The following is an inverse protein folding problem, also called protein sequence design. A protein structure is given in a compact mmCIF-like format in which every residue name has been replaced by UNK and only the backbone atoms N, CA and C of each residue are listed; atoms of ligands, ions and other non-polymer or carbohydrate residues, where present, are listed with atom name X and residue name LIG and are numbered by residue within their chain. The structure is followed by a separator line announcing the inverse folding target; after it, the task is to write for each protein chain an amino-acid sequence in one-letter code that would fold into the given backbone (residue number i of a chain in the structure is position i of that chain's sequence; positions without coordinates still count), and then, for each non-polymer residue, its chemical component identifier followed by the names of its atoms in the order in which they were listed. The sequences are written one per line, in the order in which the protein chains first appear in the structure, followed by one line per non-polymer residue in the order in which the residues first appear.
data_IF_841499285710
#
_entry.id   IF_841499285710
#
_cell.length_a   1.000
_cell.length_b   1.000
_cell.length_c   1.000
_cell.angle_alpha   90.00
_cell.angle_beta   90.00
_cell.angle_gamma   90.00
#
_symmetry.space_group_name_H-M   'P 1'
#
loop_
_entity.id
_entity.type
_entity.pdbx_description
1 polymer ?
#
# COMPACT_ATOMS: atom_id res chain seq x y z
N UNK A 1 -16.07 15.68 -11.41
CA UNK A 1 -14.55 16.55 -12.11
C UNK A 1 -14.31 17.27 -10.16
N UNK A 2 -13.22 16.44 -10.01
CA UNK A 2 -12.74 16.28 -8.42
C UNK A 2 -12.43 17.83 -7.97
N UNK A 3 -12.68 18.45 -7.91
CA UNK A 3 -12.31 19.54 -7.10
C UNK A 3 -11.24 19.52 -5.56
N UNK A 4 -11.43 18.58 -5.30
CA UNK A 4 -10.52 18.39 -3.90
C UNK A 4 -8.87 19.01 -3.87
N UNK A 5 -8.32 19.12 -5.13
CA UNK A 5 -7.23 19.08 -5.37
C UNK A 5 -6.71 20.95 -5.39
N UNK A 6 -8.31 21.44 -6.17
CA UNK A 6 -7.00 22.87 -6.40
C UNK A 6 -7.39 24.14 -5.07
N UNK A 7 -6.71 23.61 -3.72
CA UNK A 7 -6.14 24.89 -2.46
C UNK A 7 -5.24 24.06 -1.77
N UNK A 8 -4.50 22.81 -2.38
CA UNK A 8 -3.46 22.80 -1.83
C UNK A 8 -2.64 23.77 -1.96
N UNK A 9 -2.09 24.47 -1.00
CA UNK A 9 -1.70 25.79 -0.61
C UNK A 9 0.31 25.13 -0.93
N UNK A 10 0.69 25.75 -2.34
CA UNK A 10 1.45 25.77 -2.89
C UNK A 10 3.05 25.89 -2.13
N UNK A 11 3.14 26.74 -1.14
CA UNK A 11 4.00 26.97 -0.21
C UNK A 11 4.28 26.03 1.20
N UNK A 12 3.17 25.06 1.28
CA UNK A 12 3.13 24.46 2.09
C UNK A 12 3.38 22.82 2.16
N UNK A 13 3.72 22.15 0.69
CA UNK A 13 4.21 20.94 0.12
C UNK A 13 5.25 21.09 -0.06
N UNK A 14 6.39 22.03 0.44
CA UNK A 14 7.96 21.74 -0.32
C UNK A 14 8.67 20.39 0.15
N UNK A 15 7.93 19.19 -0.53
CA UNK A 15 9.21 18.48 -0.53
C UNK A 15 10.08 18.97 -1.93
N UNK A 16 11.31 18.76 -1.19
CA UNK A 16 12.55 19.91 -1.57
C UNK A 16 13.26 19.14 -2.56
N UNK A 17 12.78 17.90 -3.26
CA UNK A 17 13.57 16.46 -4.25
C UNK A 17 12.02 16.02 -4.69
N UNK A 18 12.15 15.80 -6.04
CA UNK A 18 10.92 14.72 -6.24
C UNK A 18 11.29 13.16 -5.04
N UNK A 19 12.19 12.88 -5.16
CA UNK A 19 12.64 11.53 -4.25
C UNK A 19 11.80 11.77 -2.83
N UNK A 20 12.32 13.42 -1.99
CA UNK A 20 11.04 13.62 -0.83
C UNK A 20 9.44 13.47 -1.26
N UNK A 21 8.67 14.03 -2.75
CA UNK A 21 7.78 13.57 -3.06
C UNK A 21 7.32 11.94 -2.99
N UNK A 22 8.12 11.03 -3.31
CA UNK A 22 7.60 9.87 -3.66
C UNK A 22 7.90 9.09 -2.19
N UNK A 23 8.78 9.41 -1.17
CA UNK A 23 8.64 8.99 -0.38
C UNK A 23 7.76 9.66 0.97
N UNK A 24 6.69 10.61 0.70
CA UNK A 24 5.30 11.23 0.89
C UNK A 24 4.59 10.24 0.29
N UNK A 25 4.12 10.16 -0.64
CA UNK A 25 3.43 8.87 -1.30
C UNK A 25 3.34 7.84 -0.90
N UNK A 26 4.26 7.16 -0.72
CA UNK A 26 4.70 5.85 0.13
C UNK A 26 4.05 5.88 1.31
N UNK A 27 4.36 6.65 2.43
CA UNK A 27 3.75 6.95 3.64
C UNK A 27 2.73 7.10 3.78
N UNK A 28 1.71 8.11 2.73
CA UNK A 28 0.29 7.72 2.66
C UNK A 28 -0.23 6.97 2.30
N UNK A 29 0.32 5.88 1.01
CA UNK A 29 -0.08 4.50 0.71
C UNK A 29 0.22 3.56 2.09
N UNK A 30 1.74 3.52 2.82
CA UNK A 30 1.38 2.73 4.36
C UNK A 30 0.62 3.65 5.40
N UNK A 31 0.17 4.52 5.89
CA UNK A 31 -1.04 5.12 6.57
C UNK A 31 -2.53 4.47 5.90
N UNK A 32 -2.52 4.48 4.75
CA UNK A 32 -3.90 3.49 4.79
C UNK A 32 -4.05 2.46 4.98
N UNK A 33 -2.95 1.74 4.24
CA UNK A 33 -2.77 0.05 4.69
C UNK A 33 -2.68 -0.13 6.39
N UNK A 34 -2.01 1.02 7.23
CA UNK A 34 -1.99 0.32 8.65
C UNK A 34 -3.49 0.43 9.40
N UNK A 35 -4.54 1.25 8.97
CA UNK A 35 -6.01 1.05 8.81
C UNK A 35 -7.02 -0.44 8.31
N UNK A 36 -6.08 -1.39 7.85
CA UNK A 36 -6.30 -2.66 7.07
C UNK A 36 -6.33 -3.56 8.57
N UNK A 37 -7.89 -3.90 9.26
CA UNK A 37 -7.94 -4.87 10.46
C UNK A 37 -7.96 -6.26 10.00
N UNK A 38 -7.45 -6.94 10.08
CA UNK A 38 -7.27 -8.25 9.52
C UNK A 38 -8.39 -9.23 10.63
N UNK A 39 -8.59 -9.04 11.61
CA UNK A 39 -9.67 -9.05 12.71
C UNK A 39 -10.96 -8.79 12.23
N UNK A 40 -10.87 -8.08 11.32
CA UNK A 40 -12.23 -7.79 10.93
C UNK A 40 -13.11 -8.10 9.67
N UNK A 41 -11.80 -9.38 9.14
CA UNK A 41 -12.54 -10.28 7.98
C UNK A 41 -13.33 -11.10 8.12
N UNK A 42 -14.57 -11.68 8.33
CA UNK A 42 -15.12 -11.92 8.83
C UNK A 42 -16.05 -12.61 7.42
N UNK A 43 -15.94 -12.38 6.25
CA UNK A 43 -16.53 -12.95 5.24
C UNK A 43 -15.71 -13.08 4.51
N UNK A 44 -16.13 -13.72 3.09
CA UNK A 44 -15.83 -14.08 1.85
C UNK A 44 -15.21 -12.51 1.36
N UNK A 45 -16.45 -11.73 1.19
CA UNK A 45 -16.52 -10.81 0.36
C UNK A 45 -15.52 -9.78 1.32
N UNK A 46 -15.55 -9.37 2.44
CA UNK A 46 -14.05 -8.91 3.48
C UNK A 46 -12.63 -9.18 3.35
N UNK A 47 -12.61 -10.45 2.70
CA UNK A 47 -11.25 -10.98 2.11
C UNK A 47 -11.10 -10.69 1.09
N UNK A 48 -11.90 -10.63 -0.15
CA UNK A 48 -11.58 -10.69 -1.04
C UNK A 48 -11.81 -8.40 -1.74
N UNK A 49 -12.19 -7.93 -0.55
CA UNK A 49 -11.90 -5.95 -0.53
C UNK A 49 -10.76 -5.68 0.09
N UNK A 50 -10.07 -6.97 1.22
CA UNK A 50 -9.11 -6.42 1.92
C UNK A 50 -8.08 -6.99 0.82
N UNK A 51 -7.97 -8.32 0.52
CA UNK A 51 -6.40 -8.37 -0.91
C UNK A 51 -6.86 -7.48 -2.26
N UNK A 52 -8.07 -6.86 -2.70
CA UNK A 52 -8.18 -6.08 -3.80
C UNK A 52 -7.51 -4.50 -2.91
N UNK A 53 -7.48 -4.24 -1.88
CA UNK A 53 -6.85 -3.26 -1.67
C UNK A 53 -5.29 -3.31 -1.38
N UNK A 54 -4.95 -4.28 -1.40
CA UNK A 54 -3.11 -4.76 -1.13
C UNK A 54 -2.95 -4.95 -2.56
N UNK A 55 -3.84 -5.70 -3.64
CA UNK A 55 -3.33 -5.27 -4.70
C UNK A 55 -3.39 -4.12 -5.16
N UNK A 56 -3.97 -3.12 -5.09
CA UNK A 56 -4.11 -1.91 -5.69
C UNK A 56 -2.90 -0.87 -4.77
N UNK A 57 -2.56 -0.96 -3.45
CA UNK A 57 -1.43 -0.44 -2.86
C UNK A 57 -0.20 -1.30 -3.63
N UNK A 58 0.05 -2.45 -3.66
CA UNK A 58 1.15 -2.97 -4.83
C UNK A 58 1.55 -2.52 -5.96
N UNK A 59 0.57 -2.22 -6.73
CA UNK A 59 0.49 -1.16 -7.89
C UNK A 59 0.81 -0.02 -8.23
N UNK A 60 0.11 0.44 -7.16
CA UNK A 60 0.88 1.79 -6.99
C UNK A 60 2.18 2.57 -6.21
N UNK A 61 2.56 1.65 -5.79
CA UNK A 61 4.00 1.68 -4.94
C UNK A 61 4.87 1.32 -6.03
N UNK A 62 4.62 -0.17 -7.12
CA UNK A 62 5.65 0.10 -8.56
C UNK A 62 5.55 0.98 -9.44
N UNK A 63 4.25 1.45 -9.51
CA UNK A 63 4.25 3.04 -10.20
C UNK A 63 5.29 4.18 -9.93
N UNK A 64 5.22 4.24 -8.90
CA UNK A 64 5.79 5.01 -7.86
C UNK A 64 7.25 4.64 -8.43
N UNK A 65 7.57 3.28 -8.29
CA UNK A 65 9.33 2.99 -8.16
C UNK A 65 10.01 3.34 -9.79
N UNK A 66 8.89 3.07 -10.57
CA UNK A 66 8.77 2.92 -12.13
C UNK A 66 9.09 4.81 -12.44
N UNK A 67 8.86 5.43 -11.94
CA UNK A 67 9.32 6.74 -12.17
C UNK A 67 10.49 7.37 -11.70
N UNK A 68 10.87 6.45 -11.11
CA UNK A 68 12.36 7.03 -10.02
C UNK A 68 13.51 6.06 -10.88
N UNK A 69 13.09 5.46 -12.09
CA UNK A 69 14.29 4.16 -12.19
C UNK A 69 15.78 4.98 -12.86
N UNK A 70 15.65 6.10 -13.40
CA UNK A 70 16.49 7.04 -14.23
C UNK A 70 17.09 8.22 -12.22
N UNK A 71 16.74 8.55 -11.36
CA UNK A 71 17.47 9.53 -10.56
C UNK A 71 18.33 9.10 -9.81
N UNK A 72 19.14 9.86 -9.18
CA UNK A 72 20.55 9.41 -8.26
C UNK A 72 20.41 9.05 -7.10
N UNK A 73 19.04 9.68 -6.87
CA UNK A 73 18.36 10.11 -5.49
C UNK A 73 17.59 9.11 -4.82
N UNK A 74 17.58 7.43 -5.76
CA UNK A 74 16.79 6.46 -5.58
C UNK A 74 16.74 5.64 -4.37
N UNK A 75 17.83 5.56 -4.17
CA UNK A 75 18.10 4.33 -2.90
C UNK A 75 17.06 4.41 -1.72
N UNK A 76 16.49 5.68 -1.31
CA UNK A 76 15.49 6.16 -0.08
C UNK A 76 14.18 5.64 -0.62
N UNK A 77 13.75 6.20 -1.91
CA UNK A 77 12.64 5.41 -2.56
C UNK A 77 12.31 4.16 -2.76
N UNK A 78 13.48 3.34 -3.24
CA UNK A 78 13.68 2.12 -3.34
C UNK A 78 13.25 1.09 -1.83
N UNK A 79 14.43 1.34 -0.77
CA UNK A 79 14.20 0.86 0.50
C UNK A 79 12.86 1.41 0.99
N UNK A 80 11.87 2.26 1.43
CA UNK A 80 10.66 2.19 1.49
C UNK A 80 9.84 1.81 0.80
N UNK A 81 9.54 1.36 -0.65
CA UNK A 81 8.81 1.04 -1.42
C UNK A 81 9.01 -0.76 -1.28
N UNK A 82 10.64 -1.07 -0.90
CA UNK A 82 10.43 -2.48 -0.92
C UNK A 82 10.25 -2.80 0.56
N UNK A 83 10.04 -2.42 1.69
CA UNK A 83 9.91 -2.08 2.71
C UNK A 83 7.68 -2.32 2.83
N UNK A 84 7.08 -1.84 2.13
CA UNK A 84 6.16 -1.84 1.66
C UNK A 84 5.46 -3.00 0.94
N UNK A 85 6.57 -3.70 0.51
CA UNK A 85 5.92 -4.83 -1.22
C UNK A 85 5.86 -5.84 -0.07
N UNK A 86 7.20 -5.76 0.94
CA UNK A 86 7.38 -6.76 1.81
C UNK A 86 5.97 -6.69 2.87
N UNK A 87 5.24 -5.76 3.51
CA UNK A 87 4.50 -6.04 4.28
C UNK A 87 3.19 -5.87 3.85
N UNK A 88 3.06 -6.07 2.61
CA UNK A 88 1.79 -6.24 1.42
C UNK A 88 1.91 -7.59 1.43
N UNK A 89 3.05 -8.25 1.13
CA UNK A 89 3.22 -9.76 0.91
C UNK A 89 2.92 -10.77 2.08
N UNK A 90 3.49 -10.14 3.28
CA UNK A 90 3.14 -10.81 4.88
C UNK A 90 1.58 -10.82 4.78
N UNK A 91 0.54 -9.66 5.10
CA UNK A 91 -0.55 -9.03 5.08
C UNK A 91 -1.46 -9.94 4.04
N UNK A 92 -0.95 -10.33 2.83
CA UNK A 92 -2.03 -11.00 1.91
C UNK A 92 -1.42 -12.85 2.22
N UNK A 93 -0.49 -13.31 2.88
CA UNK A 93 0.11 -14.51 3.21
C UNK A 93 -0.54 -14.63 4.40
N UNK A 94 -1.07 -13.50 5.57
CA UNK A 94 -2.02 -13.56 6.77
C UNK A 94 -3.33 -14.11 6.24
N UNK A 95 -4.21 -13.56 5.36
CA UNK A 95 -5.09 -13.14 4.82
C UNK A 95 -5.51 -14.01 3.72
N UNK A 96 -4.56 -15.22 3.27
CA UNK A 96 -4.75 -16.14 2.65
C UNK A 96 -4.71 -17.02 3.64
N UNK A 97 -3.94 -17.30 4.33
CA UNK A 97 -3.72 -18.65 5.21
C UNK A 97 -4.96 -18.52 6.06
N UNK A 98 -5.81 -17.79 6.36
CA UNK A 98 -7.06 -17.97 7.17
C UNK A 98 -7.90 -18.68 6.72
N UNK A 99 -8.26 -18.64 4.68
CA UNK A 99 -9.00 -19.30 4.04
C UNK A 99 -8.58 -20.90 4.44
N UNK A 100 -7.26 -21.01 4.35
CA UNK A 100 -6.86 -22.73 4.27
C UNK A 100 -7.40 -23.19 5.59
N UNK A 101 -7.41 -22.84 7.08
CA UNK A 101 -7.55 -23.06 8.44
C UNK A 101 -9.27 -22.98 8.25
N UNK A 102 -9.83 -22.52 8.13
CA UNK A 102 -11.20 -22.24 8.12
C UNK A 102 -11.75 -23.51 6.92
N UNK A 103 -11.33 -23.99 6.24
CA UNK A 103 -11.41 -25.04 5.15
C UNK A 103 -11.49 -26.48 6.05
N UNK A 104 -10.50 -26.51 6.63
CA UNK A 104 -9.69 -27.66 7.55
C UNK A 104 -10.89 -27.49 8.81
N UNK A 105 -11.77 -26.65 9.01
CA UNK A 105 -12.55 -26.88 10.58
C UNK A 105 -14.21 -27.64 9.97
N UNK A 106 -14.28 -27.56 8.58
CA UNK A 106 -15.30 -28.25 7.96
C UNK A 106 -15.62 -29.52 7.46
N UNK A 107 -14.85 -29.89 7.57
CA UNK A 107 -14.78 -32.07 7.26
C UNK A 107 -14.31 -32.82 8.61
N UNK A 108 -14.29 -31.98 9.73
CA UNK A 108 -14.13 -32.94 11.02
C UNK A 108 -15.19 -33.18 11.57
#
# INVERSE_FOLDING_TARGET
MFSAFSSIDYHSIRAKTPAETAVKRLNGIGEVLSGLDISAIHTQHDMARALWTLDTADKCIRMILTEFRTERAKDQVVREAKRLIDLIALARDEISGYRDDSTFNLTA
#
